data_IF_708263197781
#
_entry.id   IF_708263197781
#
_cell.length_a   1.000
_cell.length_b   1.000
_cell.length_c   1.000
_cell.angle_alpha   90.00
_cell.angle_beta   90.00
_cell.angle_gamma   90.00
#
_symmetry.space_group_name_H-M   'P 1'
#
loop_
_entity.id
_entity.type
_entity.pdbx_description
1 polymer ?
#
# COMPACT_ATOMS: atom_id res chain seq x y z
N UNK A 1 -7.67 -21.47 11.07
CA UNK A 1 -7.63 -20.41 9.44
C UNK A 1 -7.55 -19.16 9.70
N UNK A 2 -6.54 -18.55 9.13
CA UNK A 2 -6.30 -17.31 9.56
C UNK A 2 -7.44 -16.41 8.91
N UNK A 3 -8.08 -15.74 9.91
CA UNK A 3 -8.68 -14.91 9.72
C UNK A 3 -8.15 -13.40 9.18
N UNK A 4 -7.79 -13.42 7.91
CA UNK A 4 -7.26 -12.12 7.71
C UNK A 4 -8.24 -11.22 7.09
N UNK A 5 -7.67 -9.83 8.31
CA UNK A 5 -8.96 -8.62 7.66
C UNK A 5 -9.05 -8.33 6.18
N UNK A 6 -10.47 -8.08 6.22
CA UNK A 6 -10.61 -8.06 4.52
C UNK A 6 -10.33 -5.93 4.18
N UNK A 7 -10.15 -5.60 3.01
CA UNK A 7 -9.04 -4.75 2.61
C UNK A 7 -9.86 -4.38 1.79
N UNK A 8 -11.41 -4.06 0.93
CA UNK A 8 -11.82 -3.79 0.23
C UNK A 8 -12.04 -1.93 -0.13
N UNK A 9 -12.25 -2.00 1.08
CA UNK A 9 -12.09 -0.10 1.38
C UNK A 9 -11.09 0.76 0.87
N UNK A 10 -10.09 -0.48 0.62
CA UNK A 10 -9.04 0.44 -0.36
C UNK A 10 -9.17 0.33 -1.49
N UNK A 11 -10.17 -0.50 -2.18
CA UNK A 11 -10.36 -0.44 -3.82
C UNK A 11 -10.32 0.82 -4.41
N UNK A 12 -11.47 1.57 -3.41
CA UNK A 12 -11.95 2.86 -3.81
C UNK A 12 -10.25 3.54 -4.61
N UNK A 13 -9.11 3.77 -3.58
CA UNK A 13 -8.41 4.31 -3.87
C UNK A 13 -7.44 3.90 -4.55
N UNK A 14 -7.29 2.44 -5.07
CA UNK A 14 -6.65 1.78 -5.83
C UNK A 14 -7.23 1.52 -7.48
N UNK A 15 -8.25 2.55 -7.49
CA UNK A 15 -9.05 2.55 -8.89
C UNK A 15 -8.56 3.70 -9.41
N UNK A 16 -8.54 4.56 -8.37
CA UNK A 16 -8.22 5.85 -8.74
C UNK A 16 -6.62 6.51 -8.97
N UNK A 17 -6.30 5.57 -8.28
CA UNK A 17 -4.60 5.34 -8.40
C UNK A 17 -4.41 4.53 -10.11
N UNK A 18 -4.96 3.81 -10.35
CA UNK A 18 -4.95 3.11 -11.92
C UNK A 18 -5.53 4.36 -12.85
N UNK A 19 -6.35 5.26 -12.23
CA UNK A 19 -6.64 6.06 -13.42
C UNK A 19 -5.70 7.37 -13.32
N UNK A 20 -4.93 7.50 -12.06
CA UNK A 20 -3.67 8.54 -12.33
C UNK A 20 -2.58 7.79 -13.58
N UNK A 21 -2.29 6.49 -13.10
CA UNK A 21 -1.12 5.58 -13.94
C UNK A 21 -1.53 5.87 -15.30
N UNK A 22 -3.13 5.69 -15.99
CA UNK A 22 -3.10 5.82 -17.09
C UNK A 22 -3.00 7.22 -17.77
N UNK A 23 -3.30 8.59 -17.04
CA UNK A 23 -2.90 9.86 -17.25
C UNK A 23 -1.83 9.81 -17.19
N UNK A 24 -0.65 9.26 -16.34
CA UNK A 24 0.87 9.41 -16.87
C UNK A 24 1.03 8.63 -18.26
N UNK A 25 0.47 7.59 -18.53
CA UNK A 25 1.16 6.83 -20.06
C UNK A 25 0.57 7.98 -20.87
N UNK A 26 -0.53 8.33 -21.34
CA UNK A 26 -0.83 9.27 -21.90
C UNK A 26 -0.26 10.83 -21.79
N UNK A 27 -0.09 11.34 -20.53
CA UNK A 27 1.05 12.63 -21.11
C UNK A 27 2.52 12.33 -21.37
N UNK A 28 3.32 10.82 -21.57
CA UNK A 28 4.15 10.61 -21.99
C UNK A 28 4.28 10.29 -23.77
N UNK A 29 2.83 9.43 -24.02
CA UNK A 29 2.00 9.53 -25.22
C UNK A 29 1.89 10.79 -26.36
N UNK A 30 1.47 11.62 -25.51
CA UNK A 30 1.23 13.09 -25.19
C UNK A 30 2.65 13.87 -25.31
N UNK A 31 3.82 13.57 -25.33
CA UNK A 31 4.85 14.71 -25.35
C UNK A 31 4.65 15.73 -24.57
N UNK A 32 3.91 15.56 -23.49
CA UNK A 32 4.40 16.54 -22.02
C UNK A 32 4.96 16.87 -21.79
N UNK A 33 5.82 17.71 -20.73
CA UNK A 33 6.49 18.06 -20.09
C UNK A 33 7.21 17.47 -19.04
N UNK A 34 8.34 17.42 -19.44
CA UNK A 34 9.03 16.44 -18.13
C UNK A 34 8.60 16.18 -16.54
N UNK A 35 8.56 17.94 -16.10
CA UNK A 35 8.10 18.28 -14.94
C UNK A 35 6.79 18.01 -14.17
N UNK A 36 6.20 17.93 -14.99
CA UNK A 36 4.33 17.72 -14.96
C UNK A 36 4.26 15.98 -15.13
N UNK A 37 5.10 15.62 -15.73
CA UNK A 37 4.79 13.73 -15.37
C UNK A 37 5.71 13.18 -14.08
N UNK A 38 7.06 14.15 -14.02
CA UNK A 38 7.19 13.64 -12.50
C UNK A 38 6.28 13.90 -11.09
N UNK A 39 5.90 15.23 -11.50
CA UNK A 39 4.76 15.81 -10.28
C UNK A 39 3.79 14.88 -10.42
N UNK A 40 3.21 14.47 -11.36
CA UNK A 40 1.84 13.03 -11.59
C UNK A 40 2.37 11.83 -11.21
N UNK A 41 3.33 11.47 -11.63
CA UNK A 41 3.98 10.05 -10.76
C UNK A 41 4.46 10.30 -9.06
N UNK A 42 4.71 11.44 -8.95
CA UNK A 42 5.52 11.95 -7.32
C UNK A 42 3.58 11.52 -6.82
N UNK A 43 2.46 12.04 -7.28
CA UNK A 43 1.45 12.03 -6.58
C UNK A 43 0.49 10.59 -6.46
N UNK A 44 1.12 9.72 -7.93
CA UNK A 44 0.79 8.31 -7.65
C UNK A 44 1.57 7.68 -6.51
N UNK A 45 2.79 8.06 -6.33
CA UNK A 45 3.64 7.33 -5.02
C UNK A 45 3.15 7.66 -4.15
N UNK A 46 3.07 8.85 -3.89
CA UNK A 46 2.17 9.11 -2.60
C UNK A 46 0.65 8.89 -2.26
N UNK A 47 0.16 8.56 -3.11
CA UNK A 47 -1.84 7.61 -3.20
C UNK A 47 -0.94 6.44 -2.95
N UNK A 48 -0.24 5.44 -3.48
CA UNK A 48 0.00 4.23 -3.28
C UNK A 48 0.55 3.72 -1.81
N UNK A 49 1.44 4.94 -1.40
CA UNK A 49 1.70 4.97 0.28
C UNK A 49 0.63 4.94 0.92
N UNK A 50 0.10 5.34 0.40
CA UNK A 50 -1.22 6.46 1.54
C UNK A 50 -1.97 4.53 1.62
N UNK A 51 -2.57 3.83 0.47
CA UNK A 51 -3.07 2.46 0.78
C UNK A 51 -2.27 1.45 1.40
N UNK A 52 -0.66 1.22 0.85
CA UNK A 52 0.42 0.39 1.72
C UNK A 52 0.04 0.39 3.79
N UNK A 53 0.27 1.90 4.00
CA UNK A 53 -0.18 2.48 5.74
C UNK A 53 -1.43 2.00 5.85
N UNK A 54 -2.32 1.75 5.36
CA UNK A 54 -4.05 1.52 5.89
C UNK A 54 -4.03 0.55 5.85
N UNK A 55 -3.06 -0.88 4.72
CA UNK A 55 -3.22 -1.83 4.75
C UNK A 55 -2.25 -2.68 6.04
N UNK A 56 -1.61 -2.36 6.04
CA UNK A 56 -0.13 -2.10 7.08
C UNK A 56 -1.01 -1.55 8.54
N UNK A 57 -2.03 -0.85 8.85
CA UNK A 57 -2.26 -0.55 10.22
C UNK A 57 -3.19 -1.62 10.88
N UNK A 58 -4.29 -1.85 9.27
CA UNK A 58 -5.40 -3.00 9.45
C UNK A 58 -4.47 -4.85 9.98
N UNK A 59 -2.98 -4.95 8.98
CA UNK A 59 -2.59 -5.94 9.96
C UNK A 59 -2.00 -6.09 10.90
N UNK A 60 -1.67 -4.64 11.41
CA UNK A 60 -1.41 -4.55 12.92
C UNK A 60 -2.43 -4.97 14.15
N UNK A 61 -3.43 -4.16 13.73
CA UNK A 61 -4.69 -3.86 14.73
C UNK A 61 -5.61 -5.39 15.01
N UNK A 62 -5.19 -6.27 13.40
CA UNK A 62 -5.68 -7.14 14.01
C UNK A 62 -5.51 -8.98 13.76
N UNK A 63 -3.97 -9.09 13.08
CA UNK A 63 -3.56 -10.07 12.64
C UNK A 63 -2.49 -10.19 13.61
N UNK A 64 -1.60 -9.22 13.87
CA UNK A 64 -0.55 -8.96 15.04
C UNK A 64 -1.34 -9.09 16.88
N UNK A 65 -2.59 -8.08 16.86
CA UNK A 65 -3.00 -8.24 18.24
C UNK A 65 -3.63 -9.84 18.49
N UNK A 66 -4.39 -10.60 17.48
CA UNK A 66 -4.35 -11.70 17.52
C UNK A 66 -3.52 -12.53 18.24
N UNK A 67 -2.19 -12.17 18.05
CA UNK A 67 -1.00 -13.38 18.23
C UNK A 67 -0.52 -13.09 19.48
N UNK A 68 -1.21 -12.09 20.13
CA UNK A 68 -0.44 -11.47 21.66
C UNK A 68 -0.81 -12.70 22.95
N UNK A 69 -1.63 -14.01 22.04
CA UNK A 69 -1.95 -15.36 23.09
C UNK A 69 -0.44 -15.98 22.67
N UNK A 70 0.13 -16.07 21.61
CA UNK A 70 1.28 -16.92 21.28
C UNK A 70 2.35 -16.05 21.14
N UNK A 71 3.10 -15.94 22.04
CA UNK A 71 4.52 -15.26 21.93
C UNK A 71 5.51 -15.68 20.34
N UNK A 72 5.57 -17.21 20.28
CA UNK A 72 6.54 -17.57 18.77
C UNK A 72 5.73 -16.85 17.71
N UNK A 73 4.43 -17.06 17.11
CA UNK A 73 3.31 -17.18 16.55
C UNK A 73 3.92 -14.95 16.41
N UNK A 74 4.03 -13.98 17.42
CA UNK A 74 3.64 -12.61 17.68
C UNK A 74 5.18 -12.42 17.02
N UNK A 75 6.18 -13.01 17.49
CA UNK A 75 7.84 -12.88 16.99
C UNK A 75 7.87 -13.37 15.42
N UNK A 76 7.53 -14.23 14.93
CA UNK A 76 7.13 -14.14 13.56
C UNK A 76 6.83 -13.55 12.93
N UNK A 77 5.26 -13.09 13.09
CA UNK A 77 4.34 -12.15 12.32
C UNK A 77 5.33 -10.42 12.56
N UNK A 78 6.15 -10.11 13.48
CA UNK A 78 6.94 -9.13 13.78
C UNK A 78 7.96 -8.96 12.59
N UNK A 79 8.63 -10.32 12.92
CA UNK A 79 9.80 -10.53 11.92
C UNK A 79 9.58 -9.84 10.49
N UNK A 80 8.59 -10.68 10.13
CA UNK A 80 7.60 -10.18 8.18
C UNK A 80 7.74 -8.83 8.44
N UNK A 81 7.05 -8.29 9.51
CA UNK A 81 6.70 -7.02 8.88
C UNK A 81 7.87 -5.94 9.04
N UNK A 82 8.90 -6.34 9.86
CA UNK A 82 10.67 -6.05 9.75
C UNK A 82 10.91 -6.28 8.43
N UNK A 83 10.88 -6.94 7.86
CA UNK A 83 11.20 -7.25 6.74
C UNK A 83 10.70 -6.84 5.33
N UNK A 84 9.77 -6.28 5.85
CA UNK A 84 8.62 -5.65 4.45
C UNK A 84 9.21 -4.23 4.87
N UNK A 85 9.49 -3.88 6.09
CA UNK A 85 9.18 -1.86 6.26
C UNK A 85 11.27 -1.73 5.61
N UNK A 86 11.94 -2.44 6.14
CA UNK A 86 13.29 -2.25 5.28
C UNK A 86 13.52 -2.37 4.62
N UNK A 87 12.68 -2.42 3.29
CA UNK A 87 12.48 -2.96 1.61
C UNK A 87 12.76 -1.19 1.46
#
# INVERSE_FOLDING_TARGET
MSHHPSHKEQLVSLKRIEGQVRGVIKMIEDGKYCIDILNQIKAVKSALVRVESKVLNKHTESCIKQSFKNKSELNTKIEELIKLVNK
#
